data_IF_479905814339
#
_entry.id   IF_479905814339
#
_cell.length_a   1.000
_cell.length_b   1.000
_cell.length_c   1.000
_cell.angle_alpha   90.00
_cell.angle_beta   90.00
_cell.angle_gamma   90.00
#
_symmetry.space_group_name_H-M   'P 1'
#
loop_
_entity.id
_entity.type
_entity.pdbx_description
1 polymer ?
#
# COMPACT_ATOMS: atom_id res chain seq x y z
N UNK A 1 -26.98 -4.68 25.72
CA UNK A 1 -26.69 -5.90 25.60
C UNK A 1 -25.59 -6.11 24.09
N UNK A 2 -26.18 -4.87 23.23
CA UNK A 2 -25.15 -5.06 21.92
C UNK A 2 -23.68 -4.33 21.41
N UNK A 3 -23.50 -3.24 22.56
CA UNK A 3 -22.54 -2.32 22.33
C UNK A 3 -21.19 -3.35 22.95
N UNK A 4 -21.33 -3.90 23.80
CA UNK A 4 -20.58 -5.06 23.85
C UNK A 4 -20.38 -5.66 23.16
N UNK A 5 -21.14 -6.76 22.38
CA UNK A 5 -21.00 -7.66 21.82
C UNK A 5 -19.78 -7.36 20.59
N UNK A 6 -20.13 -5.80 19.89
CA UNK A 6 -19.20 -5.14 18.66
C UNK A 6 -18.12 -5.07 19.43
N UNK A 7 -17.69 -4.38 20.32
CA UNK A 7 -16.46 -4.49 20.88
C UNK A 7 -15.39 -5.83 21.04
N UNK A 8 -16.31 -6.62 21.62
CA UNK A 8 -15.70 -8.33 21.69
C UNK A 8 -14.78 -8.78 20.45
N UNK A 9 -16.83 -8.47 19.14
CA UNK A 9 -15.55 -8.38 17.48
C UNK A 9 -15.22 -8.41 17.38
N UNK A 10 -14.66 -6.52 17.30
CA UNK A 10 -13.71 -5.66 17.14
C UNK A 10 -12.35 -6.26 17.84
N UNK A 11 -12.19 -6.76 19.20
CA UNK A 11 -11.10 -7.09 19.64
C UNK A 11 -10.85 -8.70 19.41
N UNK A 12 -11.25 -9.30 18.92
CA UNK A 12 -11.60 -10.61 18.36
C UNK A 12 -10.70 -10.67 17.43
N UNK A 13 -11.08 -9.51 15.96
CA UNK A 13 -10.49 -9.57 14.61
C UNK A 13 -9.05 -8.91 14.61
N UNK A 14 -8.85 -8.33 15.56
CA UNK A 14 -7.55 -7.34 16.11
C UNK A 14 -6.94 -8.73 16.75
N UNK A 15 -7.02 -9.16 17.44
CA UNK A 15 -6.51 -10.61 18.11
C UNK A 15 -6.40 -11.57 17.02
N UNK A 16 -6.81 -12.36 16.28
CA UNK A 16 -6.88 -12.85 14.92
C UNK A 16 -5.94 -12.43 14.04
N UNK A 17 -5.61 -11.38 13.82
CA UNK A 17 -5.00 -10.84 12.57
C UNK A 17 -3.25 -11.01 13.50
N UNK A 18 -3.37 -10.39 15.19
CA UNK A 18 -1.94 -10.00 15.79
C UNK A 18 -1.46 -11.76 15.88
N UNK A 19 -2.73 -12.80 16.14
CA UNK A 19 -2.27 -14.27 16.11
C UNK A 19 -2.01 -14.29 14.75
N UNK A 20 -2.23 -14.22 13.68
CA UNK A 20 -1.95 -14.42 12.14
C UNK A 20 -0.40 -13.79 11.83
N UNK A 21 -0.30 -12.67 12.44
CA UNK A 21 1.01 -12.16 12.32
C UNK A 21 1.73 -12.75 13.06
N UNK A 22 1.80 -13.11 14.82
CA UNK A 22 2.65 -13.62 14.94
C UNK A 22 3.12 -15.03 14.37
N UNK A 23 2.41 -15.75 13.91
CA UNK A 23 2.52 -16.80 13.28
C UNK A 23 3.43 -16.71 11.75
N UNK A 24 3.13 -15.82 11.20
CA UNK A 24 3.97 -15.19 10.72
C UNK A 24 5.87 -14.68 10.43
N UNK A 25 5.54 -14.15 11.91
CA UNK A 25 6.98 -13.92 12.93
C UNK A 25 7.49 -15.26 12.93
N UNK A 26 6.98 -16.40 13.42
CA UNK A 26 7.67 -17.68 13.36
C UNK A 26 8.44 -18.14 12.30
N UNK A 27 7.55 -17.89 11.34
CA UNK A 27 7.76 -18.10 9.72
C UNK A 27 9.24 -17.03 9.51
N UNK A 28 8.73 -16.10 10.35
CA UNK A 28 10.43 -14.93 10.07
C UNK A 28 11.35 -16.06 10.23
N UNK A 29 11.83 -16.57 11.51
CA UNK A 29 12.57 -17.32 11.86
C UNK A 29 13.73 -18.38 10.44
N UNK A 30 12.75 -18.48 9.76
CA UNK A 30 13.43 -19.38 8.47
C UNK A 30 14.10 -18.28 7.76
N UNK A 31 13.95 -16.97 7.57
CA UNK A 31 14.68 -15.87 7.02
C UNK A 31 15.88 -15.93 7.74
N UNK A 32 15.81 -15.97 9.10
CA UNK A 32 17.27 -16.29 10.07
C UNK A 32 18.10 -16.94 9.50
N UNK A 33 17.83 -18.14 9.01
CA UNK A 33 18.13 -19.26 8.53
C UNK A 33 19.06 -19.28 7.53
N UNK A 34 17.90 -18.45 6.60
CA UNK A 34 19.49 -18.09 5.32
C UNK A 34 19.97 -17.03 5.60
N UNK A 35 20.17 -15.78 6.77
CA UNK A 35 21.02 -15.04 6.91
C UNK A 35 22.29 -15.64 7.51
N UNK A 36 22.25 -17.04 7.79
CA UNK A 36 23.24 -17.66 8.20
C UNK A 36 24.61 -17.63 7.30
N UNK A 37 24.36 -18.30 6.02
CA UNK A 37 25.09 -18.00 4.90
C UNK A 37 25.90 -17.22 4.52
N UNK A 38 26.79 -16.96 4.21
CA UNK A 38 28.09 -15.86 3.35
C UNK A 38 27.30 -15.04 2.36
N UNK A 39 27.08 -15.71 1.46
CA UNK A 39 26.86 -15.25 0.05
C UNK A 39 25.81 -14.93 0.26
N UNK A 40 24.43 -15.22 1.05
CA UNK A 40 23.20 -14.69 0.98
C UNK A 40 23.02 -13.50 2.27
N UNK A 41 24.16 -13.53 3.09
CA UNK A 41 24.10 -12.08 4.00
C UNK A 41 24.74 -10.74 3.10
N UNK A 42 25.48 -11.32 2.08
CA UNK A 42 26.44 -9.96 1.29
C UNK A 42 24.98 -9.56 0.54
N UNK A 43 24.00 -10.34 -0.02
CA UNK A 43 22.98 -10.57 -0.90
C UNK A 43 22.07 -9.47 -0.37
N UNK A 44 22.18 -9.77 0.66
CA UNK A 44 20.98 -9.42 1.48
C UNK A 44 21.13 -7.73 1.74
N UNK A 45 22.79 -7.89 2.10
CA UNK A 45 22.98 -6.27 2.89
C UNK A 45 23.64 -5.40 1.33
N UNK A 46 23.63 -5.86 -0.26
CA UNK A 46 23.50 -4.83 -0.90
C UNK A 46 22.35 -4.95 -1.43
N UNK A 47 21.29 -5.58 -1.15
CA UNK A 47 19.68 -5.29 -1.72
C UNK A 47 19.68 -4.05 -0.39
N UNK A 48 19.50 -4.60 0.96
CA UNK A 48 19.32 -3.08 1.85
C UNK A 48 20.07 -2.01 1.40
N UNK A 49 21.10 -1.59 0.77
CA UNK A 49 21.80 -0.78 0.09
C UNK A 49 20.80 -0.21 -1.08
N UNK A 50 20.66 -1.35 -1.98
CA UNK A 50 20.31 -0.69 -2.96
C UNK A 50 18.61 0.01 -2.44
N UNK A 51 17.74 -0.05 -1.25
CA UNK A 51 16.84 0.38 -0.53
C UNK A 51 17.08 1.88 -0.50
N UNK A 52 18.83 2.55 -0.12
CA UNK A 52 19.27 3.60 0.32
C UNK A 52 18.76 4.47 -1.30
N UNK A 53 19.20 4.27 -2.37
CA UNK A 53 18.93 4.53 -3.75
C UNK A 53 17.81 4.68 -4.28
N UNK A 54 16.72 3.43 -3.75
CA UNK A 54 15.62 3.26 -4.12
C UNK A 54 14.42 4.54 -3.68
N UNK A 55 14.66 5.45 -3.00
CA UNK A 55 13.49 6.42 -2.07
C UNK A 55 13.82 7.55 -3.25
N UNK A 56 15.03 7.88 -4.06
CA UNK A 56 15.14 8.95 -4.78
C UNK A 56 14.28 8.82 -5.96
N UNK A 57 14.05 7.10 -6.57
CA UNK A 57 13.93 6.49 -8.23
C UNK A 57 12.24 7.05 -7.28
N UNK A 58 11.56 6.29 -6.42
CA UNK A 58 10.54 6.18 -5.94
C UNK A 58 9.83 7.54 -6.16
N UNK A 59 10.70 8.40 -5.43
CA UNK A 59 10.53 10.10 -5.41
C UNK A 59 10.11 10.48 -6.58
N UNK A 60 10.82 10.11 -7.37
CA UNK A 60 10.87 10.69 -8.77
C UNK A 60 9.61 10.15 -9.52
N UNK A 61 8.95 8.79 -9.62
CA UNK A 61 8.28 8.37 -9.97
C UNK A 61 6.98 8.50 -9.37
N UNK A 62 7.09 9.03 -7.94
CA UNK A 62 5.84 9.71 -7.24
C UNK A 62 5.64 11.09 -7.81
N UNK A 63 6.35 11.89 -8.00
CA UNK A 63 6.41 12.82 -8.46
C UNK A 63 5.62 13.31 -9.96
N UNK A 64 6.65 12.32 -10.81
CA UNK A 64 5.63 12.22 -12.32
C UNK A 64 4.18 11.83 -11.69
N UNK A 65 3.92 11.00 -11.44
CA UNK A 65 2.48 10.52 -11.22
C UNK A 65 1.69 11.80 -10.55
N UNK A 66 2.46 12.50 -9.91
CA UNK A 66 1.60 13.47 -8.61
C UNK A 66 1.38 14.70 -10.09
N UNK A 67 2.69 14.81 -11.00
CA UNK A 67 1.81 15.73 -12.01
C UNK A 67 0.68 15.33 -12.92
N UNK A 68 0.73 14.38 -13.15
CA UNK A 68 -0.10 13.30 -13.79
C UNK A 68 -1.41 13.18 -13.23
N UNK A 69 -1.73 12.94 -12.11
CA UNK A 69 -2.59 12.91 -11.14
C UNK A 69 -3.25 14.71 -11.04
N UNK A 70 -2.35 15.50 -10.75
CA UNK A 70 -3.01 16.34 -10.90
C UNK A 70 -3.72 17.38 -12.05
N UNK A 71 -2.80 17.32 -13.23
CA UNK A 71 -3.45 16.96 -14.81
C UNK A 71 -4.84 16.05 -14.97
N UNK A 72 -4.64 15.22 -14.60
CA UNK A 72 -5.80 14.31 -14.75
C UNK A 72 -7.24 14.69 -14.26
N UNK A 73 -6.65 15.56 -12.77
CA UNK A 73 -7.79 16.17 -12.29
C UNK A 73 -8.61 17.23 -12.59
N UNK A 74 -7.58 18.00 -13.10
CA UNK A 74 -7.98 19.44 -13.66
C UNK A 74 -8.36 19.20 -15.33
N UNK A 75 -8.35 18.20 -16.35
CA UNK A 75 -8.71 17.80 -17.28
C UNK A 75 -10.20 17.24 -16.92
N UNK A 76 -9.91 16.82 -16.07
CA UNK A 76 -11.69 15.80 -16.30
C UNK A 76 -12.43 16.41 -15.05
N UNK A 77 -11.75 16.98 -14.19
CA UNK A 77 -12.96 17.86 -12.88
C UNK A 77 -13.37 18.67 -13.25
N UNK A 78 -13.56 19.12 -14.04
CA UNK A 78 -14.67 20.30 -15.13
C UNK A 78 -15.83 19.56 -16.14
N UNK A 79 -15.42 18.36 -16.42
CA UNK A 79 -16.55 17.77 -17.08
C UNK A 79 -17.54 17.48 -16.24
N UNK A 80 -18.74 17.86 -16.07
CA UNK A 80 -20.31 17.84 -15.70
C UNK A 80 -20.52 16.64 -14.71
N UNK A 81 -20.94 16.42 -13.71
CA UNK A 81 -21.03 14.93 -12.95
C UNK A 81 -22.78 14.53 -13.98
N UNK A 82 -22.41 13.74 -14.72
CA UNK A 82 -23.52 12.91 -14.94
C UNK A 82 -24.01 11.78 -14.28
N UNK A 83 -25.14 11.57 -13.86
CA UNK A 83 -25.61 10.78 -12.45
C UNK A 83 -25.50 9.52 -13.01
N UNK A 84 -25.73 9.38 -14.57
CA UNK A 84 -26.25 7.61 -15.03
C UNK A 84 -25.21 6.74 -15.67
N UNK A 85 -23.93 7.74 -15.65
CA UNK A 85 -22.24 7.35 -15.91
C UNK A 85 -21.88 6.07 -14.73
N UNK A 86 -21.48 5.12 -14.97
CA UNK A 86 -20.86 3.96 -14.34
C UNK A 86 -19.46 4.56 -13.47
N UNK A 87 -19.30 5.73 -12.76
CA UNK A 87 -18.31 6.74 -12.50
C UNK A 87 -18.65 7.17 -10.90
N UNK A 88 -19.22 5.73 -10.51
CA UNK A 88 -19.79 5.57 -9.03
C UNK A 88 -18.79 5.97 -8.10
N UNK A 89 -19.58 6.84 -6.82
CA UNK A 89 -18.98 7.58 -5.52
C UNK A 89 -18.05 6.88 -4.84
N UNK A 90 -17.53 5.56 -5.12
CA UNK A 90 -16.23 5.04 -4.90
C UNK A 90 -15.09 5.22 -5.65
N UNK A 91 -14.90 5.81 -6.92
CA UNK A 91 -13.50 6.47 -7.79
C UNK A 91 -13.30 7.56 -7.79
N UNK A 92 -13.15 8.40 -6.35
CA UNK A 92 -13.39 9.63 -6.48
C UNK A 92 -12.20 10.02 -6.50
N UNK A 93 -11.53 10.64 -7.56
CA UNK A 93 -10.29 11.47 -7.74
C UNK A 93 -9.97 12.94 -6.81
N UNK A 94 -10.45 12.50 -5.44
CA UNK A 94 -10.04 13.13 -4.69
C UNK A 94 -9.14 13.24 -3.66
N UNK A 95 -9.06 11.92 -3.94
CA UNK A 95 -7.73 11.48 -3.07
C UNK A 95 -6.50 11.21 -3.95
N UNK A 96 -5.12 12.09 -3.18
CA UNK A 96 -3.80 11.52 -4.27
C UNK A 96 -3.38 10.23 -4.39
N UNK A 97 -3.63 9.13 -3.66
CA UNK A 97 -3.30 8.08 -3.36
C UNK A 97 -4.69 6.96 -4.44
N UNK A 98 -5.78 7.37 -4.59
CA UNK A 98 -7.11 6.63 -5.62
C UNK A 98 -6.83 7.24 -6.81
N UNK A 99 -6.08 8.54 -6.99
CA UNK A 99 -5.22 8.70 -8.73
C UNK A 99 -3.94 7.93 -8.80
N UNK A 100 -3.42 7.73 -7.96
CA UNK A 100 -2.31 7.02 -8.19
C UNK A 100 -1.97 5.19 -8.45
N UNK A 101 -3.66 4.98 -7.71
CA UNK A 101 -3.80 3.41 -7.70
C UNK A 101 -4.11 3.32 -9.25
N UNK A 102 -5.30 4.27 -9.70
CA UNK A 102 -5.71 4.36 -10.87
C UNK A 102 -4.18 4.02 -12.26
N UNK A 103 -3.43 5.38 -11.93
CA UNK A 103 -2.03 5.42 -12.35
C UNK A 103 -1.48 4.01 -12.75
N UNK A 104 -1.30 3.40 -11.47
CA UNK A 104 -0.77 1.79 -10.97
C UNK A 104 -1.62 0.70 -12.00
N UNK A 105 -2.51 1.07 -12.15
CA UNK A 105 -4.09 0.34 -13.00
C UNK A 105 -3.46 -0.33 -14.50
N UNK A 106 -3.34 0.77 -15.06
CA UNK A 106 -3.07 1.01 -16.44
C UNK A 106 -1.50 0.70 -16.81
#
# INVERSE_FOLDING_TARGET
GCVSAMKLLNNAQENFINVGFLRLFRAARLIKLLRQGYTIRILLWTFVQSFKALPYVCLLIAMLFFIYAIIGMQVFGNMKFDPDSALNRHNNFQTFFGALLLLFRC
#
